data_IF_982460319962
#
_entry.id   IF_982460319962
#
_cell.length_a   1.000
_cell.length_b   1.000
_cell.length_c   1.000
_cell.angle_alpha   90.00
_cell.angle_beta   90.00
_cell.angle_gamma   90.00
#
_symmetry.space_group_name_H-M   'P 1'
#
loop_
_entity.id
_entity.type
_entity.pdbx_description
1 polymer ?
#
# COMPACT_ATOMS: atom_id res chain seq x y z
N UNK A 1 -19.50 8.82 8.12
CA UNK A 1 -20.00 8.66 6.90
C UNK A 1 -18.93 9.07 5.89
N UNK A 2 -17.45 9.35 6.11
CA UNK A 2 -17.07 9.34 4.95
C UNK A 2 -15.55 8.84 5.09
N UNK A 3 -15.32 9.20 6.62
CA UNK A 3 -13.93 8.85 7.26
C UNK A 3 -12.90 7.95 6.74
N UNK A 4 -13.95 6.68 6.69
CA UNK A 4 -13.22 5.17 7.04
C UNK A 4 -12.77 5.02 5.66
N UNK A 5 -13.34 5.33 4.45
CA UNK A 5 -12.87 4.84 3.38
C UNK A 5 -11.97 6.32 2.79
N UNK A 6 -11.59 6.97 3.37
CA UNK A 6 -10.49 8.22 3.06
C UNK A 6 -9.46 8.01 4.15
N UNK A 7 -8.98 7.09 5.12
CA UNK A 7 -8.29 7.06 5.85
C UNK A 7 -7.18 6.01 5.42
N UNK A 8 -7.55 4.99 4.87
CA UNK A 8 -6.53 4.11 4.62
C UNK A 8 -6.12 4.99 3.28
N UNK A 9 -6.20 5.25 2.46
CA UNK A 9 -5.95 5.96 1.00
C UNK A 9 -4.86 6.94 2.12
N UNK A 10 -5.22 7.54 2.55
CA UNK A 10 -4.61 8.97 2.97
C UNK A 10 -3.44 8.35 3.97
N UNK A 11 -3.15 7.38 4.91
CA UNK A 11 -2.27 6.72 5.69
C UNK A 11 -1.38 6.56 4.41
N UNK A 12 -1.53 5.67 3.65
CA UNK A 12 -0.72 5.23 2.65
C UNK A 12 -0.07 6.46 1.15
N UNK A 13 -1.01 6.45 1.42
CA UNK A 13 -0.45 8.10 0.67
C UNK A 13 0.77 9.05 0.83
N UNK A 14 -0.05 9.25 2.42
CA UNK A 14 1.02 10.07 3.71
C UNK A 14 2.41 9.40 3.45
N UNK A 15 2.50 7.84 3.80
CA UNK A 15 3.59 6.99 4.04
C UNK A 15 4.68 7.05 2.58
N UNK A 16 4.36 6.80 0.93
CA UNK A 16 4.73 6.56 0.21
C UNK A 16 4.95 8.60 -0.41
N UNK A 17 4.35 9.29 -0.04
CA UNK A 17 4.79 10.77 -0.41
C UNK A 17 5.78 10.83 0.73
N UNK A 18 5.69 10.71 2.05
CA UNK A 18 7.29 11.12 3.03
C UNK A 18 8.36 10.33 2.07
N UNK A 19 8.15 9.32 1.75
CA UNK A 19 9.46 8.12 1.76
C UNK A 19 10.27 9.00 0.22
N UNK A 20 9.13 9.20 -0.69
CA UNK A 20 9.45 10.04 -1.80
C UNK A 20 10.14 11.10 -1.38
N UNK A 21 9.62 12.15 -0.60
CA UNK A 21 10.45 13.48 -0.42
C UNK A 21 11.49 13.49 0.46
N UNK A 22 11.52 11.84 1.38
CA UNK A 22 12.90 12.05 1.99
C UNK A 22 14.18 11.64 1.06
N UNK A 23 13.47 10.87 -0.13
CA UNK A 23 14.73 10.46 -0.84
C UNK A 23 14.94 11.68 -1.82
N UNK A 24 14.26 12.83 -1.88
CA UNK A 24 14.71 13.86 -2.66
C UNK A 24 15.21 14.75 -1.66
N UNK A 25 14.94 14.66 -0.55
CA UNK A 25 15.39 15.75 0.91
C UNK A 25 16.77 15.14 0.80
N UNK A 26 17.25 13.85 0.74
CA UNK A 26 18.55 13.04 0.96
C UNK A 26 19.54 13.78 -0.22
N UNK A 27 18.95 13.64 -1.31
CA UNK A 27 19.39 13.48 -2.62
C UNK A 27 20.10 15.77 -2.79
N UNK A 28 19.22 16.06 -2.19
CA UNK A 28 19.26 17.72 -2.20
C UNK A 28 20.26 17.93 -1.05
N UNK A 29 20.67 17.44 0.11
CA UNK A 29 21.21 17.84 0.74
C UNK A 29 22.79 17.35 0.72
N UNK A 30 22.99 15.98 -0.13
CA UNK A 30 24.27 15.76 -0.62
C UNK A 30 24.99 16.90 -1.59
N UNK A 31 23.64 17.02 -2.34
CA UNK A 31 24.23 18.33 -3.59
C UNK A 31 24.90 19.72 -3.22
N UNK A 32 24.02 19.85 -1.86
CA UNK A 32 24.34 21.30 -1.12
C UNK A 32 26.01 21.04 -0.45
N UNK A 33 26.22 19.75 0.26
CA UNK A 33 27.22 19.71 1.06
C UNK A 33 28.39 19.45 -0.22
N UNK A 34 28.49 18.72 -1.27
CA UNK A 34 29.11 18.69 -2.83
C UNK A 34 29.57 20.19 -3.04
N UNK A 35 28.70 21.24 -2.75
CA UNK A 35 28.89 22.61 -3.64
C UNK A 35 28.33 22.42 -4.76
N UNK A 36 27.47 21.63 -5.45
CA UNK A 36 27.21 21.69 -6.72
C UNK A 36 25.49 22.00 -6.71
N UNK A 37 25.48 23.05 -6.65
CA UNK A 37 23.70 23.30 -6.76
C UNK A 37 23.47 23.46 -7.78
N UNK A 38 24.17 23.50 -8.93
CA UNK A 38 23.74 23.69 -10.10
C UNK A 38 22.94 22.90 -10.77
N UNK A 39 23.52 21.64 -10.36
CA UNK A 39 22.51 20.48 -10.09
C UNK A 39 21.13 20.25 -9.40
N UNK A 40 20.34 21.09 -8.72
CA UNK A 40 19.18 21.16 -8.34
C UNK A 40 18.42 21.30 -8.82
N UNK A 41 18.60 21.94 -9.96
CA UNK A 41 17.43 21.83 -11.50
C UNK A 41 17.01 20.19 -11.94
N UNK A 42 17.97 19.31 -12.04
CA UNK A 42 17.54 18.20 -12.57
C UNK A 42 16.80 17.27 -11.27
N UNK A 43 17.25 17.33 -10.00
CA UNK A 43 16.45 17.17 -8.87
C UNK A 43 14.92 17.67 -9.60
N UNK A 44 14.48 18.95 -9.47
CA UNK A 44 13.38 19.23 -9.49
C UNK A 44 12.79 18.72 -10.61
N UNK A 45 13.24 18.71 -12.36
CA UNK A 45 12.97 17.93 -13.09
C UNK A 45 12.91 16.30 -13.17
N UNK A 46 13.64 15.91 -12.82
CA UNK A 46 13.35 13.96 -11.86
C UNK A 46 12.24 14.12 -11.02
N UNK A 47 11.57 14.97 -10.39
CA UNK A 47 10.40 14.81 -9.77
C UNK A 47 9.67 14.99 -10.18
N UNK A 48 9.55 16.32 -11.03
CA UNK A 48 8.23 16.72 -11.64
C UNK A 48 8.23 15.63 -13.27
N UNK A 49 9.16 14.99 -13.66
CA UNK A 49 8.51 13.99 -14.67
C UNK A 49 8.44 12.79 -13.61
N UNK A 50 8.48 12.22 -12.96
CA UNK A 50 8.45 10.95 -12.23
C UNK A 50 6.88 11.33 -11.71
N UNK A 51 6.43 11.96 -10.43
CA UNK A 51 5.14 12.65 -10.55
C UNK A 51 4.16 12.40 -11.54
N UNK A 52 4.26 12.96 -12.79
CA UNK A 52 3.75 13.47 -14.19
C UNK A 52 3.38 12.16 -14.60
N UNK A 53 4.26 10.99 -14.91
CA UNK A 53 4.36 9.69 -15.45
C UNK A 53 3.83 9.01 -14.59
N UNK A 54 3.72 8.84 -12.75
CA UNK A 54 2.86 8.24 -11.93
C UNK A 54 1.04 8.81 -12.67
N UNK A 55 1.16 9.95 -12.10
CA UNK A 55 -0.21 10.26 -12.56
C UNK A 55 -1.01 10.09 -14.18
N UNK A 56 -0.08 10.18 -15.12
CA UNK A 56 -0.16 9.65 -16.24
C UNK A 56 -0.90 8.14 -16.32
N UNK A 57 -0.18 6.98 -15.82
CA UNK A 57 0.02 5.90 -15.10
C UNK A 57 -1.56 5.46 -14.31
N UNK A 58 -1.81 6.17 -13.37
CA UNK A 58 -2.90 6.17 -13.02
C UNK A 58 -4.13 6.33 -13.30
N UNK A 59 -4.43 7.27 -13.85
CA UNK A 59 -4.97 7.77 -15.19
C UNK A 59 -5.27 6.65 -16.52
N UNK A 60 -4.47 6.35 -17.16
CA UNK A 60 -4.50 4.91 -18.24
C UNK A 60 -5.00 3.68 -16.92
N UNK A 61 -4.39 3.13 -16.10
CA UNK A 61 -4.86 2.00 -15.44
C UNK A 61 -6.16 2.43 -14.75
N UNK A 62 -6.98 3.33 -14.23
CA UNK A 62 -8.57 3.80 -14.01
C UNK A 62 -9.31 3.73 -15.04
N UNK A 63 -8.48 3.98 -16.48
CA UNK A 63 -9.22 3.66 -18.05
C UNK A 63 -9.66 2.23 -18.22
N UNK A 64 -8.61 1.56 -17.88
CA UNK A 64 -8.52 -0.06 -18.17
C UNK A 64 -8.91 -0.44 -17.33
N UNK A 65 -9.29 -0.10 -15.87
CA UNK A 65 -10.35 -0.94 -15.10
C UNK A 65 -11.90 -0.59 -15.25
N UNK A 66 -11.93 0.86 -15.65
CA UNK A 66 -13.80 1.08 -15.91
C UNK A 66 -13.99 0.42 -17.21
N UNK A 67 -13.49 0.24 -18.36
CA UNK A 67 -13.42 -0.26 -19.48
C UNK A 67 -13.44 -1.63 -19.33
N UNK A 68 -13.02 -2.31 -18.69
CA UNK A 68 -12.53 -3.91 -18.55
C UNK A 68 -13.93 -4.56 -17.20
N UNK A 69 -14.35 -3.21 -16.18
CA UNK A 69 -15.44 -3.49 -15.43
C UNK A 69 -17.23 -3.33 -15.95
N UNK A 70 -16.88 -2.82 -17.38
CA UNK A 70 -18.43 -2.81 -17.57
C UNK A 70 -18.76 -3.85 -18.89
N UNK A 71 -17.84 -4.96 -19.17
CA UNK A 71 -17.93 -5.52 -20.10
C UNK A 71 -18.95 -6.81 -19.63
N UNK A 72 -18.92 -7.24 -18.09
CA UNK A 72 -20.10 -8.16 -17.79
C UNK A 72 -20.17 -8.48 -16.11
N UNK A 73 -21.75 -8.16 -15.74
CA UNK A 73 -21.46 -8.15 -13.87
C UNK A 73 -20.87 -9.14 -13.48
N UNK A 74 -20.25 -10.12 -14.17
CA UNK A 74 -19.37 -11.35 -13.45
C UNK A 74 -18.00 -10.98 -13.33
N UNK A 75 -17.53 -9.89 -14.40
CA UNK A 75 -15.77 -9.45 -14.57
C UNK A 75 -15.74 -8.21 -13.07
N UNK A 76 -16.61 -7.62 -12.81
CA UNK A 76 -16.24 -6.75 -11.29
C UNK A 76 -15.68 -7.48 -10.17
N UNK A 77 -16.03 -8.26 -9.65
CA UNK A 77 -15.82 -9.00 -8.21
C UNK A 77 -14.55 -9.91 -8.74
N UNK A 78 -14.34 -10.52 -10.12
CA UNK A 78 -13.62 -10.94 -10.22
C UNK A 78 -12.02 -10.46 -10.47
N UNK A 79 -12.33 -8.93 -10.46
CA UNK A 79 -11.44 -7.90 -11.49
C UNK A 79 -10.84 -7.63 -9.55
N UNK A 80 -11.56 -7.22 -9.05
CA UNK A 80 -11.52 -6.82 -7.48
C UNK A 80 -10.98 -7.51 -7.02
N UNK A 81 -11.26 -8.93 -6.53
CA UNK A 81 -10.38 -10.27 -6.38
C UNK A 81 -9.23 -10.09 -6.67
N UNK A 82 -8.62 -10.14 -8.00
CA UNK A 82 -7.08 -10.22 -8.54
C UNK A 82 -7.11 -9.27 -8.20
N UNK A 83 -7.16 -7.66 -8.14
CA UNK A 83 -6.27 -6.68 -8.01
C UNK A 83 -5.71 -6.33 -6.56
N UNK A 84 -7.50 -6.26 -5.64
CA UNK A 84 -6.47 -6.64 -3.97
C UNK A 84 -5.62 -7.86 -3.68
N UNK A 85 -5.51 -8.68 -4.41
CA UNK A 85 -4.55 -9.80 -4.06
C UNK A 85 -2.93 -9.66 -4.49
N UNK A 86 -3.21 -8.84 -5.49
CA UNK A 86 -2.06 -8.39 -6.15
C UNK A 86 -1.37 -7.85 -5.06
N UNK A 87 -2.43 -6.40 -5.03
CA UNK A 87 -1.83 -5.44 -3.90
C UNK A 87 -1.44 -6.31 -2.44
N UNK A 88 -2.26 -7.02 -1.84
CA UNK A 88 -1.55 -7.53 -0.68
C UNK A 88 -0.40 -8.33 -1.37
N UNK A 89 -0.22 -8.86 -2.25
CA UNK A 89 1.66 -9.17 -1.92
C UNK A 89 2.52 -8.34 -1.86
N UNK A 90 1.94 -7.78 -3.24
CA UNK A 90 2.92 -6.44 -3.20
C UNK A 90 3.21 -5.47 -1.67
N UNK A 91 2.26 -4.82 -0.93
CA UNK A 91 2.41 -4.42 0.16
C UNK A 91 2.91 -5.11 1.19
N UNK A 92 3.19 -6.17 1.66
CA UNK A 92 2.94 -7.56 2.28
C UNK A 92 4.93 -7.47 2.26
N UNK A 93 5.47 -7.87 0.62
CA UNK A 93 7.08 -7.20 0.50
C UNK A 93 7.40 -6.25 0.80
N UNK A 94 6.67 -4.93 0.72
CA UNK A 94 6.98 -3.83 0.54
C UNK A 94 7.38 -3.72 1.55
N UNK A 95 6.64 -3.79 2.64
CA UNK A 95 6.51 -3.50 4.32
C UNK A 95 7.60 -4.58 4.98
N UNK A 96 7.85 -5.38 4.37
CA UNK A 96 9.53 -6.18 4.80
C UNK A 96 10.37 -5.92 4.34
N UNK A 97 10.33 -5.07 2.37
CA UNK A 97 11.61 -4.80 2.11
C UNK A 97 11.93 -3.10 2.56
N UNK A 98 11.16 -2.45 2.84
CA UNK A 98 11.25 -1.00 3.97
C UNK A 98 12.05 -1.34 4.99
N UNK A 99 11.55 -1.90 5.82
CA UNK A 99 12.64 -2.17 7.29
C UNK A 99 14.09 -2.58 7.33
N UNK A 100 14.37 -3.33 6.10
CA UNK A 100 15.71 -3.57 5.86
C UNK A 100 16.37 -2.32 5.42
N UNK A 101 16.05 -1.71 4.68
CA UNK A 101 16.57 -0.28 3.73
C UNK A 101 16.68 0.86 4.79
N UNK A 102 15.91 0.93 5.61
CA UNK A 102 15.37 2.49 6.30
C UNK A 102 16.86 2.66 7.18
N UNK A 103 17.80 1.16 7.62
CA UNK A 103 19.58 1.62 7.79
C UNK A 103 20.53 2.02 6.65
N UNK A 104 20.30 1.10 5.24
CA UNK A 104 21.16 1.52 4.35
C UNK A 104 20.99 2.82 3.64
N UNK A 105 19.41 3.33 3.25
CA UNK A 105 19.28 4.40 2.45
C UNK A 105 20.02 5.82 2.51
N UNK A 106 20.96 6.11 3.86
CA UNK A 106 21.64 7.05 3.95
C UNK A 106 23.17 7.21 3.13
N UNK A 107 23.17 5.51 3.66
CA UNK A 107 25.04 5.72 3.04
C UNK A 107 24.85 5.03 1.29
N UNK A 108 23.88 4.21 1.19
CA UNK A 108 23.20 3.86 -0.50
C UNK A 108 23.26 5.30 -0.91
N UNK A 109 22.08 6.32 -0.56
CA UNK A 109 22.21 7.33 -1.45
C UNK A 109 23.51 8.22 -1.39
N UNK A 110 24.20 8.48 -0.38
CA UNK A 110 25.32 9.05 -0.26
C UNK A 110 26.14 8.25 -0.76
N UNK A 111 26.51 7.46 -1.32
CA UNK A 111 27.28 6.48 -2.08
C UNK A 111 26.90 6.45 -3.79
N UNK A 112 25.99 6.58 -3.67
CA UNK A 112 25.33 6.36 -5.41
C UNK A 112 25.33 8.16 -6.06
N UNK A 113 25.03 9.30 -5.40
CA UNK A 113 25.49 10.65 -5.21
C UNK A 113 26.61 10.88 -5.55
N UNK A 114 28.17 10.22 -4.64
CA UNK A 114 29.36 10.17 -4.53
C UNK A 114 29.96 9.65 -5.91
N UNK A 115 29.67 8.10 -6.38
CA UNK A 115 29.75 8.13 -7.64
C UNK A 115 29.35 8.72 -8.93
N UNK A 116 28.13 8.95 -8.62
CA UNK A 116 27.27 9.97 -9.84
C UNK A 116 28.37 11.26 -9.95
N UNK A 117 28.81 11.83 -9.01
CA UNK A 117 29.94 13.11 -9.11
C UNK A 117 30.69 13.11 -9.72
N UNK A 118 31.39 11.78 -9.54
CA UNK A 118 32.86 11.52 -10.26
C UNK A 118 32.92 12.16 -11.77
N UNK A 119 31.52 11.65 -12.30
CA UNK A 119 31.79 12.12 -13.66
C UNK A 119 30.67 13.22 -14.57
N UNK A 120 31.51 14.48 -14.41
CA UNK A 120 30.99 16.18 -14.82
C UNK A 120 29.25 15.75 -15.95
N UNK A 121 29.36 15.04 -16.96
CA UNK A 121 27.93 15.18 -17.58
C UNK A 121 27.38 14.29 -17.71
N UNK A 122 27.64 12.99 -17.11
CA UNK A 122 27.02 11.62 -16.58
C UNK A 122 26.30 11.71 -14.95
N UNK A 123 26.98 13.10 -14.34
CA UNK A 123 26.16 13.23 -12.91
C UNK A 123 24.40 14.02 -13.25
N UNK A 124 24.32 14.69 -13.75
CA UNK A 124 23.24 15.17 -14.17
C UNK A 124 21.98 14.34 -14.75
N UNK A 125 22.51 13.31 -15.29
CA UNK A 125 21.57 12.51 -15.98
C UNK A 125 21.56 11.45 -14.66
N UNK A 126 22.60 10.82 -14.11
CA UNK A 126 22.24 10.12 -12.77
C UNK A 126 21.43 10.48 -11.59
N UNK A 127 21.33 11.58 -11.62
CA UNK A 127 20.50 12.21 -10.46
C UNK A 127 19.34 12.30 -10.96
N UNK A 128 18.76 12.83 -11.89
CA UNK A 128 17.72 12.93 -12.53
C UNK A 128 17.04 11.27 -12.25
N UNK A 129 17.71 10.16 -13.17
CA UNK A 129 17.18 9.45 -13.48
C UNK A 129 17.22 8.50 -11.94
N UNK A 130 17.48 8.77 -11.03
CA UNK A 130 18.15 7.93 -9.71
C UNK A 130 16.58 8.98 -9.17
N UNK A 131 16.43 10.18 -9.26
CA UNK A 131 14.87 10.40 -8.68
C UNK A 131 13.50 10.49 -9.10
N UNK A 132 13.56 10.60 -10.56
CA UNK A 132 12.73 9.72 -11.49
C UNK A 132 12.04 8.22 -11.33
N UNK A 133 13.22 7.20 -11.11
CA UNK A 133 12.76 5.93 -10.71
C UNK A 133 11.97 5.75 -9.27
N UNK A 134 12.93 7.08 -8.09
CA UNK A 134 12.63 6.32 -6.45
C UNK A 134 11.09 6.96 -6.68
N UNK A 135 11.14 8.44 -7.46
CA UNK A 135 8.85 9.28 -7.31
C UNK A 135 8.62 8.21 -8.23
N UNK A 136 8.78 7.43 -9.59
CA UNK A 136 8.50 6.87 -10.09
C UNK A 136 7.14 5.08 -9.21
N UNK A 137 8.72 4.94 -8.69
CA UNK A 137 8.19 3.73 -8.07
C UNK A 137 7.22 3.59 -6.82
N UNK A 138 7.59 4.57 -5.96
CA UNK A 138 6.52 4.66 -4.79
C UNK A 138 5.20 5.42 -5.44
N UNK A 139 5.20 6.14 -6.60
CA UNK A 139 3.85 6.17 -7.28
C UNK A 139 3.46 5.25 -7.67
N UNK A 140 3.95 4.42 -8.46
CA UNK A 140 3.14 2.86 -8.86
C UNK A 140 2.56 2.11 -7.60
N UNK A 141 3.23 2.01 -6.62
CA UNK A 141 2.37 1.15 -5.64
C UNK A 141 1.60 1.91 -4.87
N UNK A 142 1.61 3.34 -4.94
CA UNK A 142 0.21 4.47 -4.78
C UNK A 142 -0.71 3.86 -5.64
N UNK A 143 -0.76 3.95 -6.78
CA UNK A 143 -1.80 3.42 -7.95
C UNK A 143 -2.27 1.89 -7.72
N UNK A 144 -1.44 1.43 -7.37
CA UNK A 144 -1.96 0.02 -7.15
C UNK A 144 -2.77 -0.29 -5.84
N UNK A 145 -2.37 0.37 -5.26
CA UNK A 145 -2.94 0.62 -3.81
C UNK A 145 -4.97 1.37 -4.27
N UNK A 146 -4.77 2.19 -4.44
CA UNK A 146 -5.81 3.12 -5.31
C UNK A 146 -6.58 2.39 -5.50
N UNK A 147 -5.98 1.58 -7.52
CA UNK A 147 -6.83 0.67 -7.87
C UNK A 147 -7.35 -0.38 -6.94
N UNK A 148 -6.86 -0.86 -6.00
CA UNK A 148 -7.66 -1.79 -5.77
C UNK A 148 -8.66 -1.21 -4.51
N UNK A 149 -8.95 0.08 -4.23
CA UNK A 149 -9.87 0.57 -3.57
C UNK A 149 -10.42 1.59 -4.40
N UNK A 150 -10.63 1.59 -5.65
CA UNK A 150 -10.91 2.53 -6.57
C UNK A 150 -12.67 2.36 -6.72
N UNK A 151 -13.29 0.98 -6.58
CA UNK A 151 -14.35 0.54 -6.53
C UNK A 151 -15.34 1.49 -5.27
N UNK A 152 -14.56 2.20 -4.25
CA UNK A 152 -15.49 2.07 -3.17
C UNK A 152 -15.89 3.98 -3.71
N UNK A 153 -16.07 4.68 -5.25
CA UNK A 153 -16.10 5.89 -5.29
C UNK A 153 -15.22 6.75 -5.44
N UNK A 154 -15.89 8.08 -5.32
CA UNK A 154 -15.00 9.07 -4.96
C UNK A 154 -14.10 9.34 -4.00
N UNK A 155 -14.38 9.26 -2.96
CA UNK A 155 -14.09 9.04 -1.82
C UNK A 155 -12.27 8.86 -1.31
N UNK A 156 -12.11 7.54 -1.85
CA UNK A 156 -10.95 7.31 -1.51
C UNK A 156 -9.11 8.09 -2.34
N UNK A 157 -10.10 8.51 -3.58
CA UNK A 157 -9.24 9.82 -4.11
C UNK A 157 -8.96 11.05 -3.26
N UNK A 158 -10.02 11.55 -2.57
CA UNK A 158 -9.70 12.59 -1.58
C UNK A 158 -9.34 12.55 -0.71
N UNK A 159 -9.13 11.13 0.23
CA UNK A 159 -7.97 11.12 0.90
C UNK A 159 -6.46 10.41 0.76
N UNK A 160 -6.44 10.35 -0.77
CA UNK A 160 -5.60 10.38 -1.36
C UNK A 160 -4.85 11.43 -1.43
N UNK A 161 -5.60 12.64 -2.17
CA UNK A 161 -5.13 13.69 -2.24
C UNK A 161 -4.59 14.83 -0.87
N UNK A 162 -5.29 14.20 -0.24
CA UNK A 162 -5.61 15.19 1.73
C UNK A 162 -4.07 14.54 2.09
N UNK A 163 -3.39 13.27 2.13
CA UNK A 163 -2.63 12.05 2.37
C UNK A 163 -1.13 12.77 1.36
N UNK A 164 -1.21 12.95 0.19
CA UNK A 164 -0.32 13.70 -0.82
C UNK A 164 -0.04 15.07 -0.60
N UNK A 165 -0.79 15.81 -0.20
CA UNK A 165 -0.82 16.95 0.24
C UNK A 165 -0.15 17.52 1.62
N UNK A 166 -0.47 16.30 2.89
CA UNK A 166 0.43 16.33 4.09
C UNK A 166 1.87 15.95 4.13
N UNK A 167 1.89 15.24 3.28
CA UNK A 167 2.91 14.56 2.64
C UNK A 167 4.29 15.68 2.30
N UNK A 168 3.45 16.66 1.76
CA UNK A 168 4.02 17.50 0.50
C UNK A 168 4.79 18.67 1.86
N UNK A 169 3.64 18.66 2.40
CA UNK A 169 3.69 19.83 4.30
C UNK A 169 5.13 19.17 5.05
N UNK A 170 4.84 18.03 5.13
CA UNK A 170 6.24 16.83 6.05
C UNK A 170 7.22 17.13 5.44
N UNK A 171 7.68 16.94 3.93
CA UNK A 171 8.62 16.96 3.54
C UNK A 171 9.20 18.77 3.17
N UNK A 172 8.60 19.53 3.22
CA UNK A 172 8.81 21.12 3.19
C UNK A 172 9.47 21.34 4.82
N UNK A 173 8.52 20.63 5.72
CA UNK A 173 8.93 21.08 7.27
C UNK A 173 10.08 20.38 7.62
N UNK A 174 10.24 19.26 7.17
CA UNK A 174 11.48 18.28 7.28
C UNK A 174 12.75 19.38 6.57
N UNK A 175 12.61 20.04 5.84
CA UNK A 175 14.16 20.62 4.81
C UNK A 175 14.08 22.25 5.32
N UNK A 176 12.88 22.75 5.34
CA UNK A 176 12.63 24.18 5.57
C UNK A 176 13.00 24.50 7.12
N UNK A 177 12.65 23.90 8.21
CA UNK A 177 12.79 23.93 9.17
C UNK A 177 13.36 23.27 10.14
N UNK A 178 14.05 22.08 9.55
CA UNK A 178 15.44 20.64 10.20
C UNK A 178 14.75 20.28 11.36
N UNK A 179 13.58 20.43 11.31
CA UNK A 179 12.55 19.17 12.15
C UNK A 179 13.11 17.78 12.50
N UNK A 180 13.48 17.62 13.81
CA UNK A 180 14.84 16.08 14.28
C UNK A 180 13.71 15.15 14.31
N UNK A 181 12.99 14.67 13.30
CA UNK A 181 12.10 14.12 13.63
C UNK A 181 12.88 12.44 13.16
N UNK A 182 12.30 11.68 14.45
CA UNK A 182 12.83 10.23 14.63
C UNK A 182 12.07 9.29 13.52
N UNK A 183 12.32 9.26 12.19
CA UNK A 183 12.33 8.75 10.98
C UNK A 183 12.33 7.28 11.07
N UNK A 184 12.97 6.78 11.79
CA UNK A 184 12.41 5.31 12.58
C UNK A 184 11.48 5.39 13.35
N UNK A 185 10.97 5.86 14.15
CA UNK A 185 9.59 5.62 14.60
C UNK A 185 8.06 5.92 14.20
N UNK A 186 8.60 7.45 13.11
CA UNK A 186 7.49 7.78 12.29
C UNK A 186 7.44 6.43 11.07
N UNK A 187 8.53 5.67 10.69
CA UNK A 187 8.16 4.76 9.74
C UNK A 187 7.81 3.34 10.60
N UNK A 188 7.76 3.02 11.72
CA UNK A 188 7.33 2.11 12.63
C UNK A 188 5.78 2.03 12.47
N UNK A 189 5.42 3.41 13.41
CA UNK A 189 4.17 3.70 13.82
C UNK A 189 2.93 3.48 11.95
N UNK A 190 3.72 4.17 10.96
CA UNK A 190 3.27 4.10 9.68
C UNK A 190 3.06 2.16 9.39
N UNK A 191 4.14 1.97 9.50
CA UNK A 191 3.98 0.19 8.95
C UNK A 191 3.02 -0.65 9.99
N UNK A 192 3.12 -0.28 11.13
CA UNK A 192 1.95 -1.33 11.77
C UNK A 192 0.84 -0.96 11.81
N UNK A 193 0.23 0.80 11.30
CA UNK A 193 -0.82 1.17 10.56
C UNK A 193 -1.31 0.38 9.04
N UNK A 194 -0.23 0.37 8.50
CA UNK A 194 -0.49 -0.43 7.44
C UNK A 194 -0.29 -1.58 7.23
N UNK A 195 0.51 -2.54 8.21
CA UNK A 195 0.07 -3.76 8.41
C UNK A 195 -1.71 -4.75 8.86
N UNK A 196 -1.91 -3.35 9.45
CA UNK A 196 -3.24 -3.65 10.22
C UNK A 196 -4.75 -3.24 8.63
N UNK A 197 -4.08 -2.43 8.07
CA UNK A 197 -5.04 -2.26 6.93
C UNK A 197 -4.92 -3.22 5.88
N UNK A 198 -3.68 -3.71 5.79
CA UNK A 198 -3.63 -4.79 4.81
C UNK A 198 -4.08 -6.13 5.14
N UNK A 199 -3.82 -6.47 6.45
CA UNK A 199 -4.74 -7.13 6.87
C UNK A 199 -6.42 -7.12 6.98
N UNK A 200 -6.81 -6.13 6.86
CA UNK A 200 -8.07 -5.33 6.56
C UNK A 200 -8.54 -6.21 5.17
N UNK A 201 -7.81 -5.58 4.40
CA UNK A 201 -7.76 -5.96 2.81
C UNK A 201 -7.80 -7.77 2.47
N UNK A 202 -7.05 -8.19 3.20
CA UNK A 202 -6.95 -10.03 3.23
C UNK A 202 -8.12 -10.33 3.11
N UNK A 203 -9.34 -9.46 4.57
CA UNK A 203 -10.14 -10.22 5.04
C UNK A 203 -11.53 -10.04 3.62
N UNK A 204 -11.62 -9.16 3.24
CA UNK A 204 -12.32 -8.05 2.31
C UNK A 204 -11.91 -9.32 0.86
N UNK A 205 -10.88 -9.33 0.24
CA UNK A 205 -10.44 -10.01 -0.67
C UNK A 205 -11.11 -11.43 -0.41
N UNK A 206 -10.68 -12.26 0.34
CA UNK A 206 -11.58 -13.55 0.83
C UNK A 206 -13.15 -13.07 0.82
N UNK A 207 -13.78 -12.43 1.17
CA UNK A 207 -15.41 -12.00 0.57
C UNK A 207 -15.43 -11.70 -0.52
N UNK A 208 -14.65 -10.82 -1.45
CA UNK A 208 -15.34 -10.86 -3.06
C UNK A 208 -14.37 -12.25 -3.65
N UNK A 209 -13.76 -12.91 -3.23
CA UNK A 209 -13.57 -14.42 -3.69
C UNK A 209 -14.09 -15.39 -3.35
N UNK A 210 -15.42 -15.32 -2.19
CA UNK A 210 -16.58 -16.10 -2.16
C UNK A 210 -17.86 -15.47 -3.13
N UNK A 211 -17.71 -14.47 -3.08
CA UNK A 211 -18.86 -14.24 -4.22
C UNK A 211 -18.52 -14.40 -5.54
N UNK A 212 -17.99 -14.43 -5.69
CA UNK A 212 -17.32 -15.17 -7.05
C UNK A 212 -17.85 -16.86 -7.50
N UNK A 213 -16.72 -16.88 -6.01
CA UNK A 213 -17.07 -18.10 -6.34
C UNK A 213 -18.84 -18.97 -5.96
N UNK A 214 -19.88 -18.08 -5.32
CA UNK A 214 -21.01 -18.05 -5.60
C UNK A 214 -21.22 -18.00 -6.82
N UNK A 215 -21.00 -16.93 -7.53
CA UNK A 215 -21.95 -16.61 -8.66
C UNK A 215 -21.32 -17.99 -9.52
N UNK A 216 -20.12 -18.51 -9.40
CA UNK A 216 -19.90 -19.75 -10.65
C UNK A 216 -20.14 -20.95 -10.05
N UNK A 217 -20.69 -21.66 -9.02
CA UNK A 217 -21.71 -22.12 -8.26
C UNK A 217 -23.01 -22.36 -8.79
N UNK A 218 -23.43 -21.10 -8.64
CA UNK A 218 -24.81 -20.88 -9.48
C UNK A 218 -25.07 -20.84 -11.09
N UNK A 219 -23.69 -21.07 -11.72
CA UNK A 219 -23.44 -21.04 -13.66
C UNK A 219 -23.49 -22.79 -13.88
N UNK A 220 -23.20 -23.46 -13.11
CA UNK A 220 -22.80 -25.12 -13.57
C UNK A 220 -22.70 -26.04 -12.60
N UNK A 221 -23.46 -26.92 -12.61
CA UNK A 221 -23.78 -28.16 -11.97
C UNK A 221 -22.87 -29.11 -11.48
N UNK A 222 -21.73 -29.15 -12.53
CA UNK A 222 -20.56 -29.57 -11.92
C UNK A 222 -19.87 -28.57 -10.77
N UNK A 223 -19.29 -27.11 -10.84
CA UNK A 223 -19.09 -26.32 -9.95
C UNK A 223 -19.75 -26.04 -8.48
N UNK A 224 -21.07 -26.73 -8.52
CA UNK A 224 -21.64 -26.93 -7.24
C UNK A 224 -20.90 -27.72 -6.03
N UNK A 225 -19.91 -28.66 -5.90
CA UNK A 225 -18.96 -29.16 -4.97
C UNK A 225 -18.09 -28.29 -4.67
N UNK A 226 -17.41 -26.87 -5.48
CA UNK A 226 -16.54 -26.53 -4.93
C UNK A 226 -17.12 -25.31 -4.11
N UNK A 227 -18.45 -25.24 -3.30
CA UNK A 227 -18.98 -24.89 -2.38
C UNK A 227 -18.58 -25.44 -1.23
N UNK A 228 -18.11 -25.92 -0.50
CA UNK A 228 -17.65 -26.62 0.77
C UNK A 228 -18.76 -26.44 1.58
N UNK A 229 -19.21 -25.62 2.07
CA UNK A 229 -20.24 -24.92 3.21
C UNK A 229 -21.51 -24.57 2.47
N UNK A 230 -22.26 -25.49 1.73
CA UNK A 230 -23.59 -25.60 1.58
C UNK A 230 -24.41 -25.76 2.35
N UNK A 231 -24.64 -25.78 3.98
CA UNK A 231 -25.44 -25.74 4.91
C UNK A 231 -26.83 -24.85 4.49
N UNK A 232 -28.27 -25.73 4.50
CA UNK A 232 -29.39 -25.79 3.78
C UNK A 232 -30.10 -24.62 4.95
N UNK A 233 -29.51 -24.39 6.21
CA UNK A 233 -30.24 -23.83 7.06
C UNK A 233 -29.90 -22.49 7.54
N UNK A 234 -29.12 -21.70 7.32
CA UNK A 234 -28.48 -20.47 7.79
C UNK A 234 -29.36 -19.52 6.56
N UNK A 235 -29.35 -18.47 7.01
CA UNK A 235 -30.09 -16.76 6.35
C UNK A 235 -29.29 -16.40 5.40
N UNK A 236 -27.70 -16.69 5.53
CA UNK A 236 -26.67 -15.96 4.92
C UNK A 236 -25.83 -16.99 4.40
N UNK A 237 -25.57 -17.25 2.82
CA UNK A 237 -24.78 -18.41 2.73
C UNK A 237 -23.48 -18.08 2.18
N UNK A 238 -22.60 -18.57 2.70
CA UNK A 238 -21.38 -18.51 2.49
C UNK A 238 -20.63 -19.94 1.67
N UNK A 239 -19.86 -19.33 0.22
CA UNK A 239 -19.64 -21.04 -0.36
C UNK A 239 -18.11 -21.78 0.43
N UNK A 240 -17.49 -20.94 0.91
CA UNK A 240 -16.17 -21.25 1.15
C UNK A 240 -16.06 -20.84 2.38
N UNK A 241 -16.34 -19.45 3.22
CA UNK A 241 -15.90 -19.11 4.01
C UNK A 241 -16.25 -19.48 5.62
N UNK A 242 -17.15 -20.93 5.47
CA UNK A 242 -16.99 -21.66 6.64
C UNK A 242 -18.30 -21.07 7.70
N UNK A 243 -18.59 -21.15 9.19
CA UNK A 243 -19.59 -21.15 9.97
C UNK A 243 -19.06 -19.80 10.10
N UNK A 244 -19.84 -18.40 11.01
CA UNK A 244 -19.78 -17.59 11.20
C UNK A 244 -19.38 -17.22 12.77
N UNK A 245 -18.23 -16.96 13.16
CA UNK A 245 -17.47 -16.44 14.21
C UNK A 245 -18.04 -15.94 15.23
N UNK A 246 -18.46 -14.80 14.55
CA UNK A 246 -19.45 -13.50 15.23
C UNK A 246 -20.52 -12.98 14.40
N UNK A 247 -21.32 -12.43 14.94
CA UNK A 247 -22.05 -11.25 14.36
C UNK A 247 -22.23 -10.18 15.26
N UNK A 248 -21.32 -9.12 14.88
CA UNK A 248 -21.86 -7.38 15.85
C UNK A 248 -22.79 -6.99 15.21
N UNK A 249 -23.11 -6.88 14.04
CA UNK A 249 -23.91 -5.95 13.31
C UNK A 249 -25.41 -5.41 14.07
N UNK A 250 -25.50 -5.94 15.10
CA UNK A 250 -26.34 -5.34 16.23
C UNK A 250 -25.76 -4.33 17.15
N UNK A 251 -24.74 -4.38 17.41
CA UNK A 251 -23.83 -3.78 18.27
C UNK A 251 -22.98 -2.37 17.98
N UNK A 252 -22.18 -2.73 16.74
CA UNK A 252 -21.01 -2.55 16.32
C UNK A 252 -21.07 -2.88 14.62
N UNK A 253 -21.92 -2.06 14.08
CA UNK A 253 -22.35 -1.89 12.81
C UNK A 253 -20.60 -1.67 11.97
N UNK A 254 -20.30 -2.22 10.77
CA UNK A 254 -18.84 -1.82 9.96
C UNK A 254 -19.59 -0.48 9.20
N UNK A 255 -20.70 -0.14 8.75
CA UNK A 255 -21.63 1.01 8.09
C UNK A 255 -21.40 2.27 9.15
N UNK A 256 -21.19 2.04 10.35
CA UNK A 256 -21.61 2.73 11.24
C UNK A 256 -20.38 2.95 11.92
N UNK A 257 -20.57 4.65 12.90
CA UNK A 257 -19.03 4.83 13.69
C UNK A 257 -19.76 4.39 15.19
N UNK A 258 -18.63 3.76 16.04
CA UNK A 258 -17.09 3.81 15.51
C UNK A 258 -16.53 2.60 14.95
N UNK A 259 -17.84 1.37 14.60
CA UNK A 259 -17.15 0.05 13.19
C UNK A 259 -16.04 0.49 12.38
N UNK A 260 -17.03 0.98 11.76
CA UNK A 260 -16.54 1.77 10.67
C UNK A 260 -14.40 2.59 10.36
N UNK A 261 -14.33 2.81 11.71
CA UNK A 261 -13.38 2.83 12.07
C UNK A 261 -12.08 2.30 12.48
N UNK A 262 -12.69 0.76 12.70
CA UNK A 262 -12.16 -0.35 13.74
C UNK A 262 -12.00 -1.42 12.01
N UNK A 263 -13.09 -0.77 11.06
CA UNK A 263 -13.06 -1.60 9.67
C UNK A 263 -12.10 -1.10 8.69
N UNK A 264 -11.97 0.18 8.68
CA UNK A 264 -10.98 0.64 7.95
C UNK A 264 -9.72 1.03 8.74
N UNK A 265 -9.21 0.58 9.55
CA UNK A 265 -8.08 0.76 10.69
C UNK A 265 -7.33 -0.54 11.13
N UNK A 266 -8.08 -1.48 11.50
CA UNK A 266 -7.84 -2.61 11.88
C UNK A 266 -8.67 -4.03 11.22
N UNK A 267 -9.05 -3.90 10.46
CA UNK A 267 -9.79 -4.80 9.72
C UNK A 267 -11.20 -5.73 9.91
N UNK A 268 -11.63 -5.01 10.99
CA UNK A 268 -12.85 -5.38 11.87
C UNK A 268 -13.98 -5.42 10.77
N UNK A 269 -14.95 -6.41 10.55
CA UNK A 269 -16.14 -7.01 9.87
C UNK A 269 -17.53 -7.37 10.84
N UNK A 270 -18.31 -6.36 10.43
CA UNK A 270 -19.58 -6.70 11.49
C UNK A 270 -19.81 -8.51 11.55
N UNK A 271 -19.67 -9.17 10.57
CA UNK A 271 -19.61 -10.84 10.23
C UNK A 271 -18.52 -11.16 10.12
N UNK A 272 -17.62 -12.21 11.00
CA UNK A 272 -16.21 -12.73 10.34
C UNK A 272 -16.43 -14.07 10.21
N UNK A 273 -16.44 -14.95 9.04
CA UNK A 273 -15.88 -16.26 8.76
C UNK A 273 -14.47 -16.88 9.56
N UNK A 274 -15.09 -18.18 9.92
CA UNK A 274 -13.72 -18.86 10.57
C UNK A 274 -12.45 -18.66 9.44
N UNK A 275 -12.63 -18.74 8.05
CA UNK A 275 -11.86 -18.66 6.88
C UNK A 275 -10.95 -17.46 7.26
N UNK A 276 -11.74 -16.28 7.35
CA UNK A 276 -11.75 -14.73 7.45
C UNK A 276 -10.43 -14.65 8.27
N UNK A 277 -11.35 -15.16 9.50
CA UNK A 277 -10.38 -15.34 11.30
C UNK A 277 -9.12 -15.82 11.05
N UNK A 278 -9.01 -16.96 10.65
CA UNK A 278 -7.76 -17.67 10.63
C UNK A 278 -6.69 -17.15 9.48
N UNK A 279 -7.30 -16.67 8.41
CA UNK A 279 -6.44 -16.29 7.63
C UNK A 279 -5.54 -14.24 7.90
N UNK A 280 -6.59 -13.28 8.86
CA UNK A 280 -5.86 -12.43 9.13
C UNK A 280 -5.21 -13.01 10.73
N UNK A 281 -5.52 -13.86 11.20
CA UNK A 281 -4.24 -14.26 12.71
C UNK A 281 -3.26 -14.53 11.70
N UNK A 282 -3.49 -15.50 10.37
CA UNK A 282 -2.50 -16.08 10.43
C UNK A 282 -1.25 -14.82 9.48
N UNK A 283 -2.01 -13.85 9.03
CA UNK A 283 -0.86 -12.85 7.85
C UNK A 283 -0.28 -11.95 9.07
N UNK A 284 -1.64 -11.52 9.96
CA UNK A 284 -0.57 -10.83 11.14
C UNK A 284 0.19 -11.35 11.79
N UNK A 285 0.46 -12.88 12.20
CA UNK A 285 1.66 -13.70 12.92
C UNK A 285 2.68 -13.85 11.76
N UNK A 286 2.75 -13.96 10.35
CA UNK A 286 3.75 -14.16 9.49
C UNK A 286 4.17 -12.78 9.18
N UNK A 287 2.71 -12.29 8.35
CA UNK A 287 3.89 -10.72 7.59
C UNK A 287 4.13 -10.10 9.48
N UNK A 288 3.49 -9.82 10.35
CA UNK A 288 4.08 -8.91 11.39
C UNK A 288 5.16 -9.77 11.80
N UNK A 289 5.16 -10.89 11.98
CA UNK A 289 6.93 -11.59 12.42
C UNK A 289 8.07 -10.90 11.95
N UNK A 290 7.46 -11.19 10.67
CA UNK A 290 8.94 -10.96 9.63
C UNK A 290 9.12 -9.22 9.60
N UNK A 291 7.68 -8.31 10.13
CA UNK A 291 8.36 -6.88 9.85
C UNK A 291 8.65 -6.75 11.02
N UNK A 292 8.48 -7.57 12.43
CA UNK A 292 9.10 -6.65 13.79
C UNK A 292 10.74 -7.53 13.71
N UNK A 293 10.51 -9.01 13.21
CA UNK A 293 12.43 -9.35 13.20
C UNK A 293 12.73 -8.52 12.64
N UNK A 294 12.62 -8.15 11.24
CA UNK A 294 13.51 -7.33 10.74
C UNK A 294 13.93 -5.49 11.17
N UNK A 295 12.93 -5.42 11.73
CA UNK A 295 12.51 -3.85 12.43
C UNK A 295 14.06 -4.75 14.09
N UNK A 296 13.91 -5.28 14.57
CA UNK A 296 14.72 -6.07 15.89
C UNK A 296 16.15 -6.50 15.44
N UNK A 297 16.58 -6.24 13.46
CA UNK A 297 17.67 -6.82 13.23
C UNK A 297 18.13 -8.29 13.72
N UNK A 298 16.82 -9.14 13.66
CA UNK A 298 16.97 -10.54 13.89
C UNK A 298 17.26 -10.91 12.96
N UNK A 299 16.32 -11.17 11.42
CA UNK A 299 16.87 -11.35 10.28
C UNK A 299 18.00 -11.53 9.73
N UNK A 300 19.23 -12.51 10.58
CA UNK A 300 20.36 -13.63 10.35
C UNK A 300 21.44 -12.71 9.38
N UNK A 301 22.76 -12.73 10.30
CA UNK A 301 23.64 -12.68 9.84
C UNK A 301 24.22 -13.32 8.86
N UNK A 302 23.65 -13.33 7.56
CA UNK A 302 24.47 -13.83 5.86
C UNK A 302 25.81 -13.72 6.00
N UNK A 303 26.84 -14.22 6.30
CA UNK A 303 28.31 -13.99 6.16
C UNK A 303 28.43 -13.40 4.88
N UNK A 304 29.41 -11.91 4.93
CA UNK A 304 30.28 -11.97 3.98
C UNK A 304 31.19 -12.90 3.98
N UNK A 305 30.94 -13.98 3.53
CA UNK A 305 32.74 -14.15 2.76
C UNK A 305 32.69 -14.63 1.31
N UNK A 306 34.42 -13.64 1.34
CA UNK A 306 34.51 -13.29 0.44
C UNK A 306 34.20 -12.45 -1.20
#
# INVERSE_FOLDING_TARGET
MNLSLILPSFIITLREGVEAALVVGIVLACLQKAKRTQLNSWVYLGLAAGVLVSALIGLLFGWIIRALGSASPATEPLLEAGFSAIAIVLLSWMLIWMTQQARSMRMLVEGEVTQALSNHASAAWGIFSLIFIAVLREGFETIVFIAAKFQQGMLPALGAFAGLVTAAVIGIALFKWGVKLNLRLFFQVMGVLLLLVVAGLVITTLGHADAVMAILAGRDRASASLCFYYEHFTRVHSCILGPLVWDFSAFLPDDQFPGLILSALFGYTQRLYQVQAIAYFLFLITVGGLYFQSLSGRLLPLRLQK
#
